data_IF_510059129646
#
_entry.id   IF_510059129646
#
_cell.length_a   1.000
_cell.length_b   1.000
_cell.length_c   1.000
_cell.angle_alpha   90.00
_cell.angle_beta   90.00
_cell.angle_gamma   90.00
#
_symmetry.space_group_name_H-M   'P 1'
#
loop_
_entity.id
_entity.type
_entity.pdbx_description
1 polymer ?
#
# COMPACT_ATOMS: atom_id res chain seq x y z
N UNK A 1 60.37 -75.74 -1.66
CA UNK A 1 59.56 -75.38 -0.54
C UNK A 1 58.90 -74.19 -0.41
N UNK A 2 57.75 -74.02 -0.09
CA UNK A 2 56.87 -73.49 -0.71
C UNK A 2 56.23 -71.84 0.30
N UNK A 3 56.16 -70.82 -0.09
CA UNK A 3 55.32 -70.09 1.31
C UNK A 3 53.93 -69.61 0.76
N UNK A 4 53.16 -70.09 1.05
CA UNK A 4 51.48 -69.39 0.95
C UNK A 4 51.58 -67.76 1.51
N UNK A 5 51.42 -67.11 0.42
CA UNK A 5 50.72 -65.60 1.00
C UNK A 5 49.39 -65.88 0.74
N UNK A 6 48.78 -65.38 2.22
CA UNK A 6 47.49 -64.97 2.61
C UNK A 6 46.61 -63.44 1.39
N UNK A 7 46.04 -63.64 1.08
CA UNK A 7 45.59 -62.13 0.38
C UNK A 7 44.63 -62.05 1.42
N UNK A 8 44.53 -60.65 2.25
CA UNK A 8 43.27 -60.39 2.51
C UNK A 8 41.99 -59.43 1.65
N UNK A 9 40.93 -59.54 2.08
CA UNK A 9 40.37 -59.08 1.75
C UNK A 9 39.35 -57.64 2.10
N UNK A 10 40.45 -56.31 1.70
CA UNK A 10 39.34 -55.19 2.84
C UNK A 10 37.93 -54.99 1.66
N UNK A 11 36.99 -55.13 2.12
CA UNK A 11 35.43 -54.51 1.67
C UNK A 11 35.73 -53.35 2.46
N UNK A 12 35.26 -52.35 1.46
CA UNK A 12 34.78 -50.76 1.75
C UNK A 12 33.40 -51.19 2.07
N UNK A 13 32.82 -50.85 3.68
CA UNK A 13 31.63 -50.60 3.87
C UNK A 13 31.45 -49.06 3.88
N UNK A 14 30.33 -49.12 2.78
CA UNK A 14 29.62 -47.83 2.64
C UNK A 14 28.29 -47.44 3.56
N UNK A 15 29.34 -46.34 4.28
CA UNK A 15 28.13 -45.71 5.41
C UNK A 15 27.21 -44.58 4.20
N UNK A 16 26.31 -44.94 4.45
CA UNK A 16 25.15 -44.26 3.50
C UNK A 16 24.89 -43.07 3.93
N UNK A 17 24.85 -41.85 4.20
CA UNK A 17 24.47 -40.88 4.99
C UNK A 17 22.91 -40.69 4.46
N UNK A 18 22.02 -41.04 5.34
CA UNK A 18 20.90 -39.78 4.47
C UNK A 18 20.43 -38.51 5.30
N UNK A 19 20.84 -37.87 4.25
CA UNK A 19 21.06 -36.54 4.59
C UNK A 19 18.88 -36.35 4.93
N UNK A 20 18.85 -36.07 5.90
CA UNK A 20 17.18 -35.39 6.46
C UNK A 20 17.04 -33.61 5.93
N UNK A 21 16.97 -33.52 4.90
CA UNK A 21 16.29 -31.94 4.13
C UNK A 21 15.32 -31.67 4.92
N UNK A 22 15.72 -31.19 6.15
CA UNK A 22 14.67 -30.85 6.43
C UNK A 22 14.02 -29.47 6.10
N UNK A 23 12.98 -29.37 5.44
CA UNK A 23 12.27 -28.23 4.49
C UNK A 23 11.36 -27.51 5.54
N UNK A 24 12.29 -26.80 6.37
CA UNK A 24 11.55 -25.67 6.42
C UNK A 24 10.81 -24.70 5.75
N UNK A 25 9.42 -25.34 6.10
CA UNK A 25 8.39 -24.97 5.77
C UNK A 25 8.63 -23.11 5.65
N UNK A 26 8.92 -22.20 4.90
CA UNK A 26 9.23 -21.04 5.16
C UNK A 26 7.82 -20.38 5.26
N UNK A 27 6.92 -20.40 6.88
CA UNK A 27 5.63 -19.56 6.64
C UNK A 27 5.66 -18.19 6.26
N UNK A 28 5.80 -17.59 5.04
CA UNK A 28 5.61 -16.27 5.09
C UNK A 28 5.04 -15.81 6.04
N UNK A 29 5.43 -14.81 6.76
CA UNK A 29 5.04 -13.96 7.60
C UNK A 29 4.25 -12.81 7.16
N UNK A 30 3.23 -12.67 7.15
CA UNK A 30 1.88 -11.87 6.91
C UNK A 30 2.44 -10.27 6.97
N UNK A 31 2.57 -9.85 5.66
CA UNK A 31 3.34 -7.93 6.07
C UNK A 31 2.37 -7.54 6.53
N UNK A 32 2.83 -6.37 7.65
CA UNK A 32 2.21 -5.71 8.58
C UNK A 32 2.60 -3.97 7.10
N UNK A 33 1.45 -3.53 7.18
CA UNK A 33 1.51 -2.22 6.29
C UNK A 33 0.88 -1.46 6.85
N UNK A 34 2.05 -0.22 7.36
CA UNK A 34 1.18 1.13 8.31
C UNK A 34 0.36 1.80 7.23
N UNK A 35 -1.21 1.95 7.10
CA UNK A 35 -2.00 2.66 6.89
C UNK A 35 -1.49 4.16 6.52
N UNK A 36 -0.83 4.90 5.55
CA UNK A 36 -0.65 6.26 5.64
C UNK A 36 0.25 6.69 6.93
N UNK A 37 1.39 5.54 7.16
CA UNK A 37 1.86 5.58 8.58
C UNK A 37 1.06 4.72 9.33
N UNK A 38 0.45 5.35 10.32
CA UNK A 38 -0.15 4.94 11.56
C UNK A 38 -1.27 5.58 12.10
N UNK A 39 -2.08 6.07 10.66
CA UNK A 39 -3.15 6.89 10.85
C UNK A 39 -3.92 7.15 12.00
N UNK A 40 -4.22 5.63 12.92
CA UNK A 40 -5.37 5.39 14.16
C UNK A 40 -4.53 5.95 15.36
N UNK A 41 -3.16 6.89 15.23
CA UNK A 41 -2.30 7.13 16.35
C UNK A 41 -1.94 8.59 16.06
N UNK A 42 -1.62 8.85 14.86
CA UNK A 42 -0.73 9.78 14.44
C UNK A 42 -1.43 10.51 13.85
N UNK A 43 -1.40 11.89 12.88
CA UNK A 43 -1.83 12.43 11.90
C UNK A 43 -1.08 11.82 10.36
N UNK A 44 -2.45 11.37 9.60
CA UNK A 44 -1.99 10.71 8.55
C UNK A 44 -1.22 11.67 7.50
N UNK A 45 -0.20 10.23 6.66
CA UNK A 45 0.97 10.53 5.60
C UNK A 45 1.55 11.85 5.91
N UNK A 46 1.70 11.92 7.14
CA UNK A 46 2.64 12.77 7.87
C UNK A 46 3.88 12.39 8.66
N UNK A 47 5.23 12.71 8.58
CA UNK A 47 6.58 12.51 9.06
C UNK A 47 6.31 11.28 10.54
N UNK A 48 5.78 12.37 11.10
CA UNK A 48 5.35 11.97 12.59
C UNK A 48 4.77 10.20 12.63
N UNK A 49 3.69 10.44 11.56
CA UNK A 49 3.21 8.78 11.59
C UNK A 49 3.70 8.08 11.13
N UNK A 50 4.52 8.04 9.80
CA UNK A 50 5.93 7.01 9.64
C UNK A 50 6.85 6.64 10.86
N UNK A 51 6.93 7.86 10.95
CA UNK A 51 8.25 7.75 12.36
C UNK A 51 7.80 6.53 13.30
N UNK A 52 6.21 6.86 13.60
CA UNK A 52 5.43 5.88 14.61
C UNK A 52 5.36 4.83 13.91
N UNK A 53 5.20 4.33 12.98
CA UNK A 53 4.94 3.04 11.96
C UNK A 53 6.39 2.54 11.96
N UNK A 54 7.18 2.98 11.86
CA UNK A 54 8.57 2.60 11.83
C UNK A 54 9.04 1.90 13.32
N UNK A 55 8.29 2.89 14.61
CA UNK A 55 9.19 2.39 16.04
C UNK A 55 7.67 1.27 16.48
N UNK A 56 6.45 1.24 15.68
CA UNK A 56 6.08 -0.16 16.10
C UNK A 56 6.71 -1.69 15.42
N UNK A 57 7.61 -1.38 14.12
CA UNK A 57 8.28 -2.36 13.20
C UNK A 57 7.24 -3.06 12.34
N UNK A 58 6.70 -1.96 11.30
CA UNK A 58 6.01 -2.58 10.36
C UNK A 58 6.97 -2.96 9.24
N UNK A 59 6.53 -3.81 8.06
CA UNK A 59 7.29 -4.24 7.22
C UNK A 59 6.97 -3.20 5.73
N UNK A 60 5.85 -2.08 5.69
CA UNK A 60 5.73 -1.99 4.52
C UNK A 60 5.37 -0.34 5.33
N UNK A 61 5.70 0.91 4.85
CA UNK A 61 5.10 1.95 4.87
C UNK A 61 4.10 2.31 3.23
N UNK A 62 2.63 2.26 3.72
CA UNK A 62 1.85 2.63 2.83
C UNK A 62 1.34 3.78 3.16
N UNK A 63 1.48 4.43 1.79
CA UNK A 63 0.76 5.84 1.47
C UNK A 63 0.17 6.57 0.28
N UNK A 64 0.08 7.63 0.37
CA UNK A 64 -0.92 8.18 -0.77
C UNK A 64 -0.01 9.30 -1.45
N UNK A 65 0.07 9.36 -2.55
CA UNK A 65 0.78 10.41 -3.32
C UNK A 65 0.00 11.70 -3.97
N UNK A 66 0.05 13.16 -4.07
CA UNK A 66 -0.20 13.92 -4.94
C UNK A 66 1.17 14.61 -6.11
N UNK A 67 0.83 15.20 -6.55
CA UNK A 67 1.51 16.48 -7.15
C UNK A 67 1.03 17.78 -7.57
N UNK A 68 1.91 18.68 -7.21
CA UNK A 68 1.92 20.06 -6.45
C UNK A 68 1.54 20.70 -8.19
N UNK A 69 1.47 21.70 -8.32
CA UNK A 69 1.46 22.70 -9.17
C UNK A 69 2.99 22.88 -9.97
N UNK A 70 4.07 22.69 -9.05
CA UNK A 70 5.38 23.28 -9.24
C UNK A 70 6.13 21.67 -9.55
N UNK A 71 5.39 20.78 -9.53
CA UNK A 71 5.71 19.58 -9.85
C UNK A 71 6.21 18.59 -8.59
N UNK A 72 5.67 18.81 -7.50
CA UNK A 72 6.77 18.49 -6.17
C UNK A 72 5.79 17.19 -5.62
N UNK A 73 5.60 15.70 -6.04
CA UNK A 73 5.49 14.81 -4.97
C UNK A 73 5.35 15.14 -3.86
N UNK A 74 4.19 15.21 -3.09
CA UNK A 74 3.63 15.26 -1.61
C UNK A 74 2.68 13.82 -1.20
N UNK A 75 2.72 13.78 -0.17
CA UNK A 75 2.51 12.95 0.38
C UNK A 75 1.00 13.09 0.82
N UNK A 76 -0.44 12.90 0.06
CA UNK A 76 -1.80 13.06 1.07
C UNK A 76 -2.67 12.15 -0.15
N UNK A 77 -3.84 11.84 0.96
CA UNK A 77 -5.11 11.15 0.34
C UNK A 77 -5.81 11.35 -0.59
N UNK A 78 -6.02 13.36 -0.37
CA UNK A 78 -7.30 13.98 -0.95
C UNK A 78 -6.47 14.52 -1.90
N UNK A 79 -6.97 14.59 -3.11
CA UNK A 79 -5.88 15.60 -4.30
C UNK A 79 -6.46 16.56 -4.19
N UNK A 80 -7.53 17.44 -3.03
CA UNK A 80 -7.97 18.78 -2.53
C UNK A 80 -7.79 18.61 -1.22
N UNK A 81 -7.68 20.06 -0.44
CA UNK A 81 -7.03 20.30 0.85
C UNK A 81 -8.54 19.87 2.06
N UNK A 82 -8.70 18.63 2.41
CA UNK A 82 -9.64 18.03 3.30
C UNK A 82 -9.96 18.86 4.53
N UNK A 83 -11.26 19.55 4.67
CA UNK A 83 -11.61 20.12 6.07
C UNK A 83 -11.63 19.30 7.28
N UNK A 84 -11.76 18.09 7.26
CA UNK A 84 -11.74 17.34 8.62
C UNK A 84 -10.46 17.49 9.17
N UNK A 85 -9.53 17.94 8.78
CA UNK A 85 -8.05 17.88 9.09
C UNK A 85 -7.22 19.37 8.57
N UNK A 86 -7.36 19.84 7.88
CA UNK A 86 -6.39 20.98 7.91
C UNK A 86 -7.43 22.13 7.87
N UNK A 87 -5.80 22.94 7.99
CA UNK A 87 -5.79 24.37 8.79
C UNK A 87 -5.22 25.44 7.95
N UNK A 88 -5.68 26.72 7.63
CA UNK A 88 -4.96 27.50 7.24
C UNK A 88 -3.63 28.39 8.54
N UNK A 89 -3.06 28.99 7.55
CA UNK A 89 -1.84 29.78 8.40
C UNK A 89 -2.14 30.55 9.53
N UNK A 90 -3.71 30.71 9.47
CA UNK A 90 -4.25 31.63 10.83
C UNK A 90 -4.72 30.38 12.17
N UNK A 91 -4.70 29.25 11.45
CA UNK A 91 -5.20 28.23 12.23
C UNK A 91 -6.76 27.91 12.37
N UNK A 92 -7.27 28.97 11.61
CA UNK A 92 -8.79 28.12 10.84
C UNK A 92 -8.85 26.97 10.15
N UNK A 93 -10.15 26.10 10.36
CA UNK A 93 -10.30 25.33 9.43
C UNK A 93 -10.85 25.33 8.34
N UNK A 94 -9.98 25.07 7.21
CA UNK A 94 -10.19 25.11 5.92
C UNK A 94 -12.03 25.02 5.33
N UNK A 95 -12.60 25.72 4.31
CA UNK A 95 -13.82 25.51 4.06
C UNK A 95 -14.07 25.01 2.79
N UNK A 96 -15.11 24.31 2.00
CA UNK A 96 -15.43 23.98 0.61
C UNK A 96 -15.54 25.15 0.37
N UNK A 97 -15.37 25.60 -1.20
CA UNK A 97 -15.43 26.86 -1.87
C UNK A 97 -16.40 26.86 -2.52
N UNK A 98 -17.43 25.35 -2.59
CA UNK A 98 -18.26 25.54 -3.15
C UNK A 98 -19.06 23.77 -2.83
N UNK A 99 -20.52 23.72 -2.73
CA UNK A 99 -21.54 22.44 -2.86
C UNK A 99 -21.42 21.75 -3.63
N UNK A 100 -20.73 21.79 -4.72
CA UNK A 100 -20.26 21.12 -5.92
C UNK A 100 -18.60 20.34 -6.10
N UNK A 101 -17.78 21.29 -4.99
CA UNK A 101 -16.47 20.42 -4.61
C UNK A 101 -16.40 20.88 -3.19
N UNK A 102 -16.30 19.32 -2.66
CA UNK A 102 -16.40 18.63 -1.26
C UNK A 102 -15.37 19.42 -1.03
N UNK A 103 -13.80 19.56 -1.35
CA UNK A 103 -12.56 20.18 -0.60
C UNK A 103 -11.88 21.87 -1.09
N UNK A 104 -12.30 22.41 -2.19
CA UNK A 104 -12.41 23.46 -2.55
C UNK A 104 -10.54 23.33 -3.34
N UNK A 105 -9.94 23.92 -3.04
CA UNK A 105 -8.66 24.35 -3.25
C UNK A 105 -7.84 22.57 -3.30
N UNK A 106 -7.03 22.37 -4.54
CA UNK A 106 -6.72 21.40 -5.14
C UNK A 106 -5.07 21.45 -4.90
N UNK A 107 -4.25 20.35 -4.45
CA UNK A 107 -2.98 19.91 -4.45
C UNK A 107 -2.36 20.72 -6.02
N UNK A 108 -3.01 20.23 -6.74
CA UNK A 108 -2.26 20.71 -7.80
C UNK A 108 -2.46 21.88 -8.81
N UNK A 109 -3.14 22.75 -7.85
CA UNK A 109 -3.22 24.35 -8.06
C UNK A 109 -2.41 25.20 -6.80
N UNK A 110 -1.77 24.72 -5.88
CA UNK A 110 -0.88 24.90 -4.89
C UNK A 110 0.70 24.61 -5.40
N UNK A 111 1.15 25.90 -5.70
CA UNK A 111 3.22 25.64 -5.45
C UNK A 111 3.16 24.60 -4.11
N UNK A 112 4.39 23.57 -3.90
CA UNK A 112 5.06 23.05 -2.32
C UNK A 112 5.13 24.62 -1.68
N UNK A 113 5.45 25.60 -1.82
CA UNK A 113 5.88 26.22 -0.90
C UNK A 113 3.99 26.92 -0.10
N UNK A 114 3.22 27.12 -0.82
CA UNK A 114 1.90 27.55 -1.16
C UNK A 114 0.99 26.59 -0.10
N UNK A 115 1.53 25.09 -0.26
CA UNK A 115 1.38 23.82 0.57
C UNK A 115 1.77 23.98 1.70
N UNK A 116 3.02 24.58 2.46
CA UNK A 116 3.57 24.33 3.45
C UNK A 116 2.79 25.71 4.27
N UNK A 117 1.76 26.13 4.10
CA UNK A 117 1.23 27.26 5.15
C UNK A 117 -0.30 26.51 5.52
N UNK A 118 -0.04 25.02 5.43
CA UNK A 118 -1.78 24.26 6.27
C UNK A 118 -0.92 23.55 6.76
N UNK A 119 -1.52 23.52 8.22
CA UNK A 119 -1.32 22.18 8.97
C UNK A 119 -2.22 20.95 9.05
N UNK A 120 -2.20 19.99 8.98
CA UNK A 120 -2.40 18.98 8.99
C UNK A 120 -2.80 17.70 10.02
N UNK A 121 -2.06 18.42 11.69
CA UNK A 121 -1.67 17.90 12.56
C UNK A 121 -2.34 17.39 13.41
N UNK A 122 -3.98 17.81 13.30
CA UNK A 122 -5.39 17.80 13.51
C UNK A 122 -6.47 17.09 13.17
N UNK A 123 -7.37 16.34 13.76
CA UNK A 123 -8.79 16.43 13.48
C UNK A 123 -9.62 17.45 13.68
N UNK A 124 -10.49 17.69 13.06
CA UNK A 124 -10.96 19.01 13.18
C UNK A 124 -12.40 18.03 14.42
N UNK A 125 -12.75 18.69 15.68
CA UNK A 125 -13.51 18.31 15.88
C UNK A 125 -15.29 18.19 15.92
N UNK A 126 -15.80 17.02 16.16
CA UNK A 126 -17.42 16.84 15.72
C UNK A 126 -17.68 16.21 14.74
N UNK A 127 -16.80 16.39 13.72
CA UNK A 127 -16.50 15.43 12.20
C UNK A 127 -16.76 14.05 12.93
N UNK A 128 -17.25 13.25 11.51
CA UNK A 128 -17.77 12.07 11.37
C UNK A 128 -16.11 11.03 11.43
N UNK A 129 -14.91 12.16 10.62
CA UNK A 129 -13.10 11.45 11.10
C UNK A 129 -12.87 11.55 12.04
N UNK A 130 -13.32 12.75 13.39
CA UNK A 130 -12.85 12.82 14.75
C UNK A 130 -13.72 11.72 15.13
N UNK A 131 -14.64 10.84 15.23
CA UNK A 131 -15.23 9.88 15.62
C UNK A 131 -14.59 8.71 15.69
N UNK A 132 -13.93 8.53 14.12
CA UNK A 132 -13.29 7.31 13.64
C UNK A 132 -12.09 6.78 14.01
N UNK A 133 -11.31 7.78 13.97
CA UNK A 133 -9.95 8.01 14.97
C UNK A 133 -10.09 8.94 15.97
N UNK A 134 -10.41 8.47 16.88
CA UNK A 134 -10.78 8.98 18.74
C UNK A 134 -9.70 9.05 19.34
N UNK A 135 -8.69 7.89 18.72
CA UNK A 135 -7.24 7.92 19.59
C UNK A 135 -6.25 8.41 18.93
N UNK A 136 -6.39 8.73 17.69
CA UNK A 136 -5.47 9.80 16.88
C UNK A 136 -5.11 10.69 18.10
N UNK A 137 -3.31 10.93 18.26
CA UNK A 137 -2.71 12.50 19.14
C UNK A 137 -2.47 13.53 18.41
N UNK A 138 -2.95 14.64 18.14
CA UNK A 138 -3.29 15.29 17.37
C UNK A 138 -1.44 16.32 18.04
N UNK A 139 -0.98 16.61 16.55
CA UNK A 139 0.37 17.09 16.55
C UNK A 139 0.67 18.58 15.50
N UNK A 140 -0.04 19.58 16.07
CA UNK A 140 -0.33 20.96 15.68
C UNK A 140 1.47 20.80 15.10
N UNK A 141 1.11 21.88 13.98
CA UNK A 141 2.48 22.64 12.99
C UNK A 141 2.51 21.72 12.06
N UNK A 142 1.80 20.39 11.97
CA UNK A 142 2.25 19.53 10.90
C UNK A 142 2.03 19.91 10.03
N UNK A 143 2.87 19.59 8.56
CA UNK A 143 2.81 19.79 7.36
C UNK A 143 2.77 18.94 6.43
N UNK A 144 2.14 18.96 5.09
CA UNK A 144 2.28 17.63 4.15
C UNK A 144 3.68 17.70 3.51
N UNK A 145 4.41 16.58 4.22
CA UNK A 145 5.55 16.07 3.32
C UNK A 145 5.69 15.86 2.07
N UNK A 146 7.12 16.08 1.59
CA UNK A 146 7.39 14.89 0.14
C UNK A 146 7.81 13.90 0.41
N UNK A 147 7.50 13.12 -0.89
CA UNK A 147 8.19 11.59 -0.77
C UNK A 147 9.19 11.72 -0.56
N UNK A 148 10.17 12.66 -1.19
CA UNK A 148 11.88 12.55 -0.62
C UNK A 148 12.04 12.78 0.70
N UNK A 149 11.48 13.47 1.58
CA UNK A 149 11.20 13.77 3.11
C UNK A 149 11.32 12.12 3.62
N UNK A 150 10.09 11.49 3.34
CA UNK A 150 9.77 10.02 3.65
C UNK A 150 11.01 9.27 3.33
N UNK A 151 11.95 9.46 2.46
CA UNK A 151 13.11 8.45 1.81
C UNK A 151 13.58 8.72 2.50
N UNK A 152 14.31 10.00 3.36
CA UNK A 152 15.05 10.66 3.56
C UNK A 152 15.08 10.45 5.73
N UNK A 153 13.46 10.22 5.79
CA UNK A 153 13.27 9.60 6.99
C UNK A 153 13.78 8.02 7.34
N UNK A 154 13.50 7.16 6.50
CA UNK A 154 14.18 5.91 6.30
C UNK A 154 15.34 5.69 6.49
N UNK A 155 15.93 6.08 5.78
CA UNK A 155 17.44 6.44 5.61
C UNK A 155 18.06 6.79 6.81
N UNK A 156 17.85 7.83 7.68
CA UNK A 156 18.07 8.42 8.86
C UNK A 156 18.11 7.16 10.02
N UNK A 157 16.95 6.63 9.91
CA UNK A 157 16.38 5.67 11.40
C UNK A 157 17.15 4.47 10.52
N UNK A 158 18.16 3.92 9.53
CA UNK A 158 19.01 2.72 9.06
C UNK A 158 17.73 2.04 8.88
N UNK A 159 16.52 2.21 8.57
CA UNK A 159 15.54 1.31 8.28
C UNK A 159 15.16 0.59 6.85
N UNK A 160 16.42 0.17 6.68
CA UNK A 160 16.71 -0.45 4.88
C UNK A 160 15.85 -1.24 4.52
N UNK A 161 15.73 -1.78 5.63
CA UNK A 161 14.10 -2.85 5.24
C UNK A 161 13.01 -2.91 5.22
N UNK A 162 12.67 -1.69 5.56
CA UNK A 162 11.16 -1.32 5.53
C UNK A 162 10.76 -0.84 3.66
N UNK A 163 10.11 -1.41 3.35
CA UNK A 163 9.23 -1.04 1.71
C UNK A 163 8.14 -0.30 2.05
N UNK A 164 7.70 0.35 0.83
CA UNK A 164 6.93 1.38 0.45
C UNK A 164 5.69 1.02 -0.86
N UNK A 165 4.09 0.95 -0.03
CA UNK A 165 3.48 0.68 -1.07
C UNK A 165 2.70 2.19 -1.12
N UNK A 166 3.12 2.89 -2.36
CA UNK A 166 2.69 3.91 -2.70
C UNK A 166 1.74 3.90 -3.75
N UNK A 167 0.56 4.38 -3.10
CA UNK A 167 -0.90 4.89 -4.07
C UNK A 167 -0.61 6.45 -4.95
N UNK A 168 -0.97 6.33 -6.56
CA UNK A 168 -1.21 7.31 -6.68
C UNK A 168 -2.91 7.38 -7.15
N UNK A 169 -3.07 8.69 -6.12
CA UNK A 169 -4.24 9.01 -6.05
C UNK A 169 -5.02 10.02 -7.38
N UNK A 170 -5.81 9.66 -8.02
CA UNK A 170 -6.75 9.90 -9.02
C UNK A 170 -7.66 9.22 -9.17
N UNK A 171 -8.76 10.10 -10.15
CA UNK A 171 -9.83 9.53 -9.97
C UNK A 171 -9.87 9.50 -11.67
N UNK A 172 -10.34 8.40 -12.60
CA UNK A 172 -11.04 8.91 -13.91
C UNK A 172 -12.46 9.37 -13.71
N UNK A 173 -13.15 9.88 -12.58
CA UNK A 173 -13.91 10.59 -12.51
C UNK A 173 -14.09 12.10 -12.20
N UNK A 174 -12.88 12.34 -11.45
CA UNK A 174 -12.55 13.60 -11.16
C UNK A 174 -11.65 14.39 -11.88
N UNK A 175 -12.21 14.93 -12.85
CA UNK A 175 -11.30 15.69 -14.07
C UNK A 175 -10.66 17.31 -13.84
N UNK A 176 -9.06 17.41 -13.44
CA UNK A 176 -8.92 19.04 -13.28
C UNK A 176 -8.23 18.95 -11.97
N UNK A 177 -8.59 17.75 -10.83
CA UNK A 177 -8.36 17.53 -9.37
C UNK A 177 -6.90 17.22 -9.48
N UNK A 178 -6.59 16.21 -10.50
CA UNK A 178 -4.99 16.00 -10.52
C UNK A 178 -4.34 16.45 -11.77
N UNK A 179 -2.92 15.81 -11.81
CA UNK A 179 -2.00 16.20 -13.43
C UNK A 179 -2.52 14.68 -14.13
N UNK A 180 -2.44 14.68 -15.14
CA UNK A 180 -2.75 13.63 -15.86
C UNK A 180 -2.17 12.21 -15.30
N UNK A 181 -2.84 10.91 -15.45
CA UNK A 181 -2.05 9.58 -15.51
C UNK A 181 -0.51 9.94 -15.70
N UNK A 182 -0.10 9.76 -16.88
CA UNK A 182 1.13 9.93 -17.29
C UNK A 182 2.00 11.13 -16.94
N UNK A 183 1.61 11.91 -16.24
CA UNK A 183 2.48 13.23 -15.64
C UNK A 183 2.47 12.90 -14.30
N UNK A 184 1.23 12.08 -13.93
CA UNK A 184 1.64 11.75 -12.25
C UNK A 184 2.58 10.84 -12.22
N UNK A 185 2.36 9.43 -13.14
CA UNK A 185 3.66 8.27 -13.05
C UNK A 185 5.00 8.80 -13.27
N UNK A 186 5.22 9.60 -14.23
CA UNK A 186 6.43 10.07 -14.55
C UNK A 186 7.20 10.54 -13.72
N UNK A 187 6.64 11.70 -12.74
CA UNK A 187 6.75 12.42 -11.67
C UNK A 187 7.49 11.64 -10.60
N UNK A 188 6.61 10.49 -10.10
CA UNK A 188 6.71 9.55 -9.09
C UNK A 188 7.76 8.63 -9.35
N UNK A 189 8.18 8.31 -10.79
CA UNK A 189 8.92 7.26 -10.44
C UNK A 189 10.45 8.16 -11.01
N UNK A 190 10.36 9.74 -11.37
CA UNK A 190 11.71 10.57 -11.06
C UNK A 190 12.01 10.35 -9.74
N UNK A 191 11.09 10.58 -9.15
CA UNK A 191 11.90 10.51 -7.71
C UNK A 191 11.98 9.53 -6.92
N UNK A 192 11.44 8.34 -7.23
CA UNK A 192 11.99 7.04 -6.40
C UNK A 192 13.21 6.42 -6.94
N UNK A 193 13.74 7.12 -8.47
CA UNK A 193 15.07 6.25 -9.44
C UNK A 193 16.14 7.48 -8.77
N UNK A 194 15.69 8.78 -8.40
CA UNK A 194 16.58 9.72 -7.57
C UNK A 194 17.20 9.58 -6.43
N UNK A 195 16.09 8.79 -5.96
CA UNK A 195 16.64 8.53 -4.11
C UNK A 195 17.04 6.74 -4.65
N UNK A 196 17.06 6.11 -5.56
CA UNK A 196 17.48 4.56 -5.50
C UNK A 196 16.89 3.75 -4.83
N UNK A 197 15.23 3.93 -4.81
CA UNK A 197 14.12 3.04 -4.10
C UNK A 197 13.21 2.39 -4.63
N UNK A 198 13.52 2.55 -6.16
CA UNK A 198 13.02 0.93 -7.42
C UNK A 198 12.69 -0.57 -6.55
N UNK A 199 14.18 -0.91 -5.85
CA UNK A 199 13.79 -1.85 -5.59
C UNK A 199 12.83 -2.33 -4.13
N UNK A 200 12.78 -1.09 -3.40
CA UNK A 200 11.87 -1.17 -2.17
C UNK A 200 10.61 -0.46 -2.44
N UNK A 201 9.70 -0.54 -3.61
CA UNK A 201 8.50 0.02 -3.63
C UNK A 201 7.68 -0.60 -4.43
N UNK A 202 6.36 -0.30 -3.99
CA UNK A 202 5.26 -1.34 -5.04
C UNK A 202 4.50 0.31 -5.37
N UNK A 203 3.58 0.24 -6.41
CA UNK A 203 2.33 1.20 -6.80
C UNK A 203 1.44 0.56 -6.81
N UNK A 204 0.56 1.19 -6.08
CA UNK A 204 -0.96 0.73 -6.08
C UNK A 204 -1.95 1.70 -6.60
N UNK A 205 -2.82 2.10 -6.80
CA UNK A 205 -3.99 2.53 -7.20
C UNK A 205 -5.27 1.82 -7.83
N UNK A 206 -6.60 2.54 -7.51
CA UNK A 206 -7.26 1.92 -7.56
C UNK A 206 -7.81 2.80 -9.26
N UNK A 207 -7.23 3.44 -9.51
CA UNK A 207 -7.19 4.11 -10.98
C UNK A 207 -6.11 3.37 -12.12
N UNK A 208 -6.60 1.95 -12.82
CA UNK A 208 -5.20 1.50 -13.21
C UNK A 208 -4.43 1.40 -14.37
N UNK A 209 -5.44 2.98 -14.80
CA UNK A 209 -4.97 3.68 -15.77
C UNK A 209 -3.27 3.82 -15.14
N UNK A 210 -2.96 4.55 -14.47
CA UNK A 210 -1.66 4.32 -13.84
C UNK A 210 -0.25 3.56 -13.68
N UNK A 211 -1.56 2.04 -13.27
CA UNK A 211 -0.39 0.95 -13.17
C UNK A 211 0.28 0.58 -14.81
N UNK A 212 -0.66 0.79 -15.33
CA UNK A 212 -0.68 0.24 -16.71
C UNK A 212 0.52 1.67 -17.40
N UNK A 213 0.61 2.69 -16.99
CA UNK A 213 1.91 3.44 -17.21
C UNK A 213 2.97 2.60 -16.67
N UNK A 214 2.97 2.45 -15.48
CA UNK A 214 4.07 2.24 -14.54
C UNK A 214 4.41 0.82 -15.07
N UNK A 215 4.24 0.02 -15.24
CA UNK A 215 4.66 -1.44 -16.12
C UNK A 215 5.09 -0.83 -17.15
N UNK A 216 4.71 -0.09 -18.02
CA UNK A 216 5.66 0.29 -19.49
C UNK A 216 6.81 1.02 -19.01
N UNK A 217 7.01 1.73 -17.98
CA UNK A 217 7.93 3.23 -17.83
C UNK A 217 9.25 2.42 -16.95
N UNK A 218 8.57 1.08 -15.68
CA UNK A 218 9.55 1.06 -14.89
C UNK A 218 8.47 -0.43 -14.42
N UNK A 219 8.95 -1.70 -15.41
CA UNK A 219 8.45 -2.87 -15.63
C UNK A 219 9.22 -3.27 -13.96
N UNK A 220 10.18 -2.84 -13.40
CA UNK A 220 11.13 -4.19 -12.36
C UNK A 220 10.56 -3.51 -11.44
N UNK A 221 9.09 -2.82 -11.10
CA UNK A 221 8.63 -1.92 -10.04
C UNK A 221 7.01 -2.60 -10.09
N UNK A 222 6.74 -3.68 -9.02
CA UNK A 222 5.56 -4.80 -8.72
C UNK A 222 4.40 -3.69 -8.49
N UNK A 223 3.30 -3.51 -9.03
CA UNK A 223 1.75 -2.95 -9.27
C UNK A 223 1.06 -3.93 -8.33
N UNK A 224 0.79 -3.15 -7.90
CA UNK A 224 -0.75 -3.24 -6.51
C UNK A 224 -2.00 -3.05 -6.83
N UNK A 225 -3.22 -3.71 -7.55
CA UNK A 225 -4.18 -3.74 -8.04
C UNK A 225 -5.03 -3.66 -6.71
N UNK A 226 -5.74 -1.91 -6.39
CA UNK A 226 -6.73 -1.94 -5.59
C UNK A 226 -7.92 -2.35 -6.19
N UNK A 227 -9.07 -3.01 -5.47
CA UNK A 227 -10.04 -3.38 -5.42
C UNK A 227 -10.95 -2.70 -4.17
N UNK A 228 -12.39 -2.55 -4.62
CA UNK A 228 -13.47 -2.87 -3.73
C UNK A 228 -15.14 -2.94 -4.46
N UNK A 229 -15.71 -3.67 -4.13
CA UNK A 229 -17.00 -3.96 -4.37
C UNK A 229 -17.84 -4.18 -3.56
N UNK A 230 -17.83 -2.26 -2.97
CA UNK A 230 -19.20 -2.24 -2.12
C UNK A 230 -19.92 -1.08 -2.55
N UNK A 231 -20.96 -0.95 -1.66
CA UNK A 231 -21.98 0.37 -2.07
C UNK A 231 -21.46 1.81 -1.81
N UNK A 232 -20.52 1.88 -1.30
CA UNK A 232 -19.62 2.99 -1.02
C UNK A 232 -18.40 3.03 -1.83
N UNK A 233 -18.02 2.04 -2.68
CA UNK A 233 -17.10 2.34 -3.55
C UNK A 233 -17.29 0.92 -4.71
N UNK A 234 -16.80 0.99 -6.04
CA UNK A 234 -17.59 -0.15 -6.60
C UNK A 234 -16.64 0.36 -7.77
N UNK A 235 -14.67 0.01 -7.59
CA UNK A 235 -14.32 0.67 -8.96
C UNK A 235 -13.92 -0.58 -9.86
N UNK A 236 -14.66 -1.89 -9.75
CA UNK A 236 -14.94 -2.90 -10.63
C UNK A 236 -15.58 -3.20 -11.63
N UNK A 237 -17.24 -2.40 -10.87
CA UNK A 237 -18.37 -2.48 -11.75
C UNK A 237 -18.69 -3.80 -12.15
N UNK A 238 -18.79 -4.52 -11.86
CA UNK A 238 -19.06 -6.04 -11.69
C UNK A 238 -20.33 -6.28 -12.22
N UNK A 239 -20.66 -7.00 -13.76
CA UNK A 239 -22.21 -7.01 -14.77
C UNK A 239 -22.25 -5.75 -15.65
N UNK A 240 -21.17 -4.75 -15.47
CA UNK A 240 -21.17 -3.31 -16.25
C UNK A 240 -20.94 -3.83 -17.62
N UNK A 241 -21.33 -4.13 -18.65
CA UNK A 241 -20.95 -4.92 -19.97
C UNK A 241 -20.08 -4.02 -20.33
N UNK A 242 -19.78 -2.42 -20.31
CA UNK A 242 -19.08 -1.47 -21.16
C UNK A 242 -17.62 -1.40 -20.00
N UNK A 243 -17.61 -2.28 -19.19
CA UNK A 243 -16.22 -2.38 -18.25
C UNK A 243 -16.84 -0.75 -17.06
N UNK A 244 -15.69 -1.13 -16.02
CA UNK A 244 -14.83 0.10 -15.53
C UNK A 244 -14.05 1.31 -15.94
N UNK A 245 -14.21 2.36 -15.91
CA UNK A 245 -13.19 3.52 -16.25
C UNK A 245 -12.08 3.30 -14.98
N UNK A 246 -12.43 2.89 -14.20
CA UNK A 246 -11.46 2.53 -12.86
C UNK A 246 -10.41 1.74 -13.29
N UNK A 247 -11.02 0.16 -14.13
CA UNK A 247 -10.16 -0.49 -14.72
C UNK A 247 -9.14 -0.30 -15.87
N UNK A 248 -9.20 1.00 -16.33
CA UNK A 248 -8.37 1.44 -17.65
C UNK A 248 -9.57 0.39 -18.95
N UNK A 249 -10.96 0.31 -18.74
CA UNK A 249 -12.23 -0.11 -19.18
C UNK A 249 -12.07 -1.81 -19.45
N UNK A 250 -11.43 -2.09 -18.93
CA UNK A 250 -11.38 -4.17 -18.67
C UNK A 250 -12.98 -4.13 -17.76
N UNK A 251 -13.02 -5.48 -18.44
CA UNK A 251 -14.81 -5.57 -18.07
C UNK A 251 -15.05 -7.07 -17.53
N UNK A 252 -15.01 -7.01 -15.57
CA UNK A 252 -15.19 -8.27 -14.89
C UNK A 252 -15.52 -9.68 -15.74
N UNK A 253 -16.72 -9.42 -16.41
CA UNK A 253 -17.34 -10.41 -16.95
C UNK A 253 -16.51 -11.10 -17.94
N UNK A 254 -15.67 -10.59 -18.57
CA UNK A 254 -14.36 -11.08 -19.92
C UNK A 254 -13.47 -12.36 -19.00
N UNK A 255 -13.16 -12.28 -17.62
CA UNK A 255 -12.88 -12.80 -16.57
C UNK A 255 -13.55 -13.62 -16.02
N UNK A 256 -14.93 -13.87 -16.21
CA UNK A 256 -16.03 -14.35 -15.48
C UNK A 256 -16.35 -13.79 -13.89
N UNK A 257 -16.51 -12.80 -14.07
CA UNK A 257 -16.57 -11.97 -12.99
C UNK A 257 -15.23 -12.26 -11.97
N UNK A 258 -14.25 -12.75 -12.27
CA UNK A 258 -13.24 -13.05 -10.91
C UNK A 258 -12.14 -11.85 -11.28
N UNK A 259 -12.31 -11.02 -10.20
CA UNK A 259 -11.26 -9.81 -10.11
C UNK A 259 -9.74 -10.49 -10.40
N UNK A 260 -9.64 -11.41 -9.20
CA UNK A 260 -7.82 -11.97 -8.98
C UNK A 260 -7.68 -12.40 -10.52
N UNK A 261 -8.29 -13.13 -11.32
CA UNK A 261 -8.05 -12.90 -13.12
C UNK A 261 -7.74 -11.82 -14.05
N UNK A 262 -8.54 -10.61 -13.56
CA UNK A 262 -8.60 -9.67 -14.32
C UNK A 262 -7.04 -8.58 -13.60
N UNK A 263 -7.02 -8.96 -12.64
CA UNK A 263 -5.86 -8.33 -12.19
C UNK A 263 -4.54 -9.41 -12.72
N UNK A 264 -4.25 -10.75 -12.88
CA UNK A 264 -3.41 -11.14 -13.58
C UNK A 264 -3.46 -10.57 -15.16
N UNK A 265 -4.63 -11.05 -15.64
CA UNK A 265 -4.41 -10.34 -17.29
C UNK A 265 -4.07 -9.06 -17.37
N UNK A 266 -4.10 -7.95 -16.25
CA UNK A 266 -3.36 -7.10 -16.28
C UNK A 266 -2.00 -6.67 -16.17
N UNK A 267 -1.06 -7.58 -15.81
CA UNK A 267 0.04 -7.84 -15.36
C UNK A 267 0.27 -7.35 -13.93
N UNK A 268 -0.66 -7.83 -12.98
CA UNK A 268 -0.39 -6.90 -11.48
C UNK A 268 0.23 -8.04 -10.59
N UNK A 269 1.22 -7.77 -10.28
CA UNK A 269 2.03 -8.66 -9.34
C UNK A 269 0.90 -9.18 -7.65
N UNK A 270 0.54 -8.05 -7.28
CA UNK A 270 -0.69 -8.17 -5.64
C UNK A 270 -1.69 -7.83 -6.14
N UNK A 271 -3.23 -8.51 -5.92
CA UNK A 271 -4.31 -8.09 -6.00
C UNK A 271 -4.90 -7.39 -4.23
N UNK A 272 -5.15 -5.86 -4.12
CA UNK A 272 -5.54 -5.53 -3.31
C UNK A 272 -7.01 -5.53 -2.76
N UNK A 273 -7.54 -6.59 -2.58
CA UNK A 273 -8.86 -5.76 -2.50
C UNK A 273 -9.11 -5.42 -0.46
N UNK A 274 -10.75 -4.65 -0.84
CA UNK A 274 -10.90 -4.15 0.57
C UNK A 274 -11.41 -5.40 1.24
N UNK A 275 -11.08 -5.73 2.48
CA UNK A 275 -10.96 -7.59 2.99
C UNK A 275 -12.53 -7.58 3.24
N UNK A 276 -13.86 -6.61 3.05
CA UNK A 276 -15.00 -7.49 3.16
C UNK A 276 -15.00 -8.26 1.81
N UNK A 277 -14.61 -8.10 0.98
CA UNK A 277 -14.62 -8.44 -0.87
C UNK A 277 -13.97 -10.24 -0.41
N UNK A 278 -12.80 -10.48 0.55
CA UNK A 278 -12.36 -11.41 0.18
C UNK A 278 -13.24 -12.71 0.48
N UNK A 279 -12.76 -14.02 0.02
CA UNK A 279 -13.22 -15.01 0.50
C UNK A 279 -12.21 -16.46 0.03
N UNK A 280 -12.45 -17.12 0.44
CA UNK A 280 -11.45 -18.49 0.56
C UNK A 280 -11.29 -18.87 -0.65
N UNK A 281 -11.96 -19.13 -1.37
CA UNK A 281 -12.30 -19.36 -2.80
C UNK A 281 -11.15 -18.33 -3.52
N UNK A 282 -11.75 -17.03 -3.21
CA UNK A 282 -11.57 -15.50 -3.91
C UNK A 282 -9.63 -15.69 -3.87
N UNK A 283 -8.92 -16.02 -2.69
CA UNK A 283 -7.79 -15.87 -1.90
C UNK A 283 -6.72 -17.61 -2.54
N UNK A 284 -7.61 -18.70 -2.82
CA UNK A 284 -7.48 -20.02 -3.01
C UNK A 284 -6.79 -19.50 -5.06
N UNK A 285 -7.68 -19.02 -5.50
CA UNK A 285 -7.68 -18.57 -6.60
C UNK A 285 -6.40 -17.08 -7.13
N UNK A 286 -6.56 -16.25 -6.49
CA UNK A 286 -5.41 -15.59 -6.38
C UNK A 286 -4.13 -15.70 -6.35
N UNK A 287 -3.62 -16.93 -5.48
CA UNK A 287 -2.52 -18.06 -4.76
C UNK A 287 -2.18 -18.65 -5.78
N UNK A 288 -2.81 -19.46 -6.61
CA UNK A 288 -3.00 -20.79 -8.02
C UNK A 288 -2.25 -19.26 -8.89
N UNK A 289 -2.96 -18.05 -9.22
CA UNK A 289 -2.69 -17.39 -10.46
C UNK A 289 -1.40 -16.66 -10.10
N UNK A 290 -0.53 -16.94 -9.04
CA UNK A 290 0.62 -16.12 -8.57
C UNK A 290 0.45 -14.63 -8.08
N UNK A 291 -0.55 -14.72 -7.51
CA UNK A 291 -0.84 -12.60 -7.08
C UNK A 291 -0.44 -13.32 -6.09
N UNK A 292 0.14 -12.79 -4.92
CA UNK A 292 -0.10 -11.62 -3.92
C UNK A 292 -1.10 -11.53 -3.39
N UNK A 293 -1.90 -11.54 -1.91
CA UNK A 293 -3.10 -11.03 -1.20
C UNK A 293 -2.50 -10.06 -0.50
N UNK A 294 -3.27 -8.80 -0.52
CA UNK A 294 -2.71 -7.59 0.50
C UNK A 294 -4.20 -6.77 0.77
N UNK A 295 -5.05 -6.93 1.86
CA UNK A 295 -6.27 -6.43 2.33
C UNK A 295 -6.02 -5.14 3.22
N UNK A 296 -7.23 -4.45 2.98
CA UNK A 296 -7.52 -2.89 3.43
C UNK A 296 -8.86 -2.71 4.03
N UNK A 297 -8.90 -1.58 4.47
CA UNK A 297 -8.42 -1.83 5.80
C UNK A 297 -9.15 -2.34 7.18
N UNK A 298 -7.77 -3.19 7.61
CA UNK A 298 -8.24 -3.99 8.72
C UNK A 298 -7.66 -3.57 10.25
N UNK A 299 -8.56 -2.86 10.65
CA UNK A 299 -8.18 -2.18 12.02
C UNK A 299 -8.98 -3.16 13.45
N UNK A 300 -9.72 -3.96 13.35
CA UNK A 300 -10.38 -4.42 14.41
C UNK A 300 -9.82 -6.07 14.78
N UNK A 301 -9.50 -6.61 16.15
CA UNK A 301 -8.74 -7.40 16.32
C UNK A 301 -9.33 -8.80 15.31
N UNK A 302 -10.40 -8.70 15.49
CA UNK A 302 -11.54 -9.99 14.87
C UNK A 302 -11.42 -10.24 13.57
N UNK A 303 -11.27 -9.15 12.68
CA UNK A 303 -10.94 -8.83 11.25
C UNK A 303 -9.42 -9.54 10.78
N UNK A 304 -8.70 -8.53 11.94
CA UNK A 304 -7.01 -9.00 11.75
C UNK A 304 -6.67 -10.98 11.81
N UNK A 305 -7.22 -11.05 13.28
CA UNK A 305 -7.90 -12.64 13.11
C UNK A 305 -8.10 -13.58 12.16
N UNK A 306 -8.97 -12.82 11.14
CA UNK A 306 -9.92 -13.78 10.15
C UNK A 306 -9.06 -13.69 8.94
N UNK A 307 -8.12 -12.36 8.68
CA UNK A 307 -7.48 -12.04 7.71
C UNK A 307 -6.10 -13.13 7.85
N UNK A 308 -5.79 -13.54 9.45
CA UNK A 308 -4.28 -14.40 9.11
C UNK A 308 -4.51 -15.54 9.34
N UNK A 309 -6.50 -16.23 9.54
CA UNK A 309 -6.62 -17.69 9.16
C UNK A 309 -6.58 -17.34 7.62
N UNK A 310 -7.41 -16.58 7.03
CA UNK A 310 -7.53 -16.94 5.80
C UNK A 310 -5.96 -16.84 4.65
N UNK A 311 -4.90 -16.57 5.63
CA UNK A 311 -3.37 -16.85 5.31
C UNK A 311 -3.42 -15.98 4.13
N UNK A 312 -3.78 -14.40 4.16
CA UNK A 312 -3.45 -13.24 3.36
C UNK A 312 -1.92 -12.80 3.83
N UNK A 313 -1.30 -12.27 2.32
CA UNK A 313 -0.17 -12.03 2.29
C UNK A 313 0.52 -10.73 3.16
N UNK A 314 -0.54 -9.80 3.03
CA UNK A 314 -0.26 -8.57 4.07
C UNK A 314 -1.83 -8.04 4.16
N UNK A 315 -1.29 -7.32 5.41
CA UNK A 315 -2.64 -6.25 5.92
C UNK A 315 -1.94 -4.62 5.88
N UNK A 316 -3.33 -4.01 5.46
CA UNK A 316 -2.75 -2.76 5.56
C UNK A 316 -3.60 -2.27 6.46
N UNK A 317 -3.61 -1.47 7.51
CA UNK A 317 -4.57 -1.10 8.91
C UNK A 317 -3.93 0.24 9.38
N UNK A 318 -4.66 0.84 10.02
CA UNK A 318 -4.54 2.40 10.67
C UNK A 318 -4.09 2.19 11.90
N UNK A 319 -3.75 0.98 12.44
CA UNK A 319 -3.62 0.42 13.14
C UNK A 319 -2.59 -0.55 13.69
N UNK A 320 -1.39 -0.22 12.79
CA UNK A 320 -0.03 -1.67 13.22
C UNK A 320 0.05 -2.25 14.18
N UNK A 321 -0.17 -1.42 15.02
CA UNK A 321 0.47 -2.10 16.41
C UNK A 321 -0.50 -3.28 17.06
N UNK A 322 -2.07 -2.91 16.90
CA UNK A 322 -3.14 -4.41 16.77
C UNK A 322 -2.96 -5.20 15.68
N UNK A 323 -1.82 -4.83 14.75
CA UNK A 323 -2.03 -6.01 14.02
C UNK A 323 -0.94 -6.91 14.62
N UNK A 324 0.56 -6.16 15.16
CA UNK A 324 1.36 -6.81 15.47
C UNK A 324 1.39 -7.57 17.23
N UNK A 325 0.37 -6.82 17.46
CA UNK A 325 -0.38 -7.56 19.04
C UNK A 325 -1.20 -8.68 18.99
N UNK A 326 -1.97 -8.97 17.45
CA UNK A 326 -2.34 -10.28 17.72
C UNK A 326 -1.75 -11.15 17.22
N UNK A 327 -0.46 -10.83 15.82
CA UNK A 327 0.21 -11.85 15.35
C UNK A 327 1.28 -12.59 16.69
N UNK A 328 1.64 -11.59 17.52
CA UNK A 328 2.49 -11.93 18.38
C UNK A 328 1.69 -13.15 19.90
N UNK A 329 0.75 -13.58 19.52
CA UNK A 329 -0.10 -13.92 19.93
C UNK A 329 -0.66 -15.66 19.95
N UNK A 330 -0.01 -15.56 18.24
CA UNK A 330 0.03 -16.85 17.70
C UNK A 330 1.47 -17.63 17.55
#
# INVERSE_FOLDING_TARGET
MGVFGQFWLNTPVVISVCAVIHLAGCTSLVEVQGHRGARGLLPENTIPAFAKALDIGVDVLELDTGITKDGVVVISHDPCLNPDFVRDATGAWIVPTSNDNKYGTCIVDLTFAALQQFDVGRIQPGTEYAKRFASQQPLDGTRIPTLAALFALTKARGAEQVRFNIETKLSPMARGETVSPQVFVESLLQVIREHGMAARVTLQSFDWRTLQISQRLAPEIPTVYLSAQQKWMDNIGAGNREGSAWTAGRNAMEYGNSVPRMVKAAGGAVWSPYFGDVTPARIAEAKTLGLKVVVWTVNEPKDIERMLALKVDGIISDYPDRVKAVMGKR
#
